data_IF_157434379421
#
_entry.id   IF_157434379421
#
_cell.length_a   1.000
_cell.length_b   1.000
_cell.length_c   1.000
_cell.angle_alpha   90.00
_cell.angle_beta   90.00
_cell.angle_gamma   90.00
#
_symmetry.space_group_name_H-M   'P 1'
#
loop_
_entity.id
_entity.type
_entity.pdbx_description
1 polymer ?
#
# COMPACT_ATOMS: atom_id res chain seq x y z
N UNK A 1 -3.57 45.76 22.93
CA UNK A 1 -4.84 45.65 22.07
C UNK A 1 -3.92 45.15 21.47
N UNK A 2 -4.02 44.01 20.41
CA UNK A 2 -3.14 43.19 19.54
C UNK A 2 -3.59 43.44 18.03
N UNK A 3 -2.69 44.13 17.39
CA UNK A 3 -3.55 44.26 15.98
C UNK A 3 -3.90 43.11 15.19
N UNK A 4 -4.92 42.79 14.62
CA UNK A 4 -5.21 41.54 13.94
C UNK A 4 -4.37 41.62 12.17
N UNK A 5 -3.74 41.21 11.86
CA UNK A 5 -3.09 41.24 10.61
C UNK A 5 -1.69 40.99 10.70
N UNK A 6 -0.78 41.12 11.41
CA UNK A 6 0.80 40.87 10.96
C UNK A 6 1.16 39.34 11.16
N UNK A 7 1.51 38.86 9.52
CA UNK A 7 1.88 37.74 9.01
C UNK A 7 3.50 37.85 10.07
N UNK A 8 3.32 36.37 10.98
CA UNK A 8 5.03 35.85 11.37
C UNK A 8 6.05 36.65 10.50
N UNK A 9 6.97 37.68 11.03
CA UNK A 9 7.91 38.05 10.20
C UNK A 9 8.94 36.99 10.03
N UNK A 10 8.72 36.33 8.56
CA UNK A 10 9.45 34.82 8.39
C UNK A 10 10.83 35.55 8.01
N UNK A 11 12.19 35.28 8.66
CA UNK A 11 13.50 35.26 8.48
C UNK A 11 14.06 34.23 7.26
N UNK A 12 15.48 34.58 6.82
CA UNK A 12 15.83 33.42 5.75
C UNK A 12 16.20 32.66 6.60
N UNK A 13 16.45 32.06 7.72
CA UNK A 13 16.66 30.67 8.58
C UNK A 13 15.05 30.16 8.64
N UNK A 14 14.00 30.86 8.92
CA UNK A 14 12.57 30.04 8.56
C UNK A 14 12.53 29.89 7.93
N UNK A 15 12.45 30.21 6.31
CA UNK A 15 12.14 29.83 5.04
C UNK A 15 13.00 28.44 4.85
N UNK A 16 14.42 28.40 5.21
CA UNK A 16 15.09 27.28 4.92
C UNK A 16 14.63 26.39 6.04
N UNK A 17 13.99 26.38 7.10
CA UNK A 17 13.20 25.08 7.81
C UNK A 17 12.10 25.09 7.05
N UNK A 18 10.80 25.78 6.90
CA UNK A 18 9.73 25.45 6.14
C UNK A 18 9.98 24.67 4.97
N UNK A 19 11.02 25.42 4.06
CA UNK A 19 11.15 24.62 2.76
C UNK A 19 11.61 22.97 3.10
N UNK A 20 12.72 23.01 4.17
CA UNK A 20 13.11 21.23 4.38
C UNK A 20 12.17 20.58 4.77
N UNK A 21 11.06 21.25 6.26
CA UNK A 21 10.03 20.68 6.15
C UNK A 21 9.14 19.97 5.31
N UNK A 22 8.88 20.72 4.25
CA UNK A 22 8.01 20.51 2.88
C UNK A 22 8.71 19.61 2.04
N UNK A 23 9.55 19.43 1.94
CA UNK A 23 10.41 18.26 1.08
C UNK A 23 10.39 17.10 1.91
N UNK A 24 10.43 16.80 3.29
CA UNK A 24 10.51 15.76 4.39
C UNK A 24 9.10 15.39 3.91
N UNK A 25 8.28 15.73 3.85
CA UNK A 25 6.74 15.62 3.89
C UNK A 25 6.31 15.60 2.46
N UNK A 26 6.65 15.88 1.80
CA UNK A 26 6.09 15.71 0.63
C UNK A 26 7.14 14.06 0.03
N UNK A 27 8.14 13.75 0.36
CA UNK A 27 8.71 12.74 0.35
C UNK A 27 8.14 11.53 0.64
N UNK A 28 7.65 11.67 2.01
CA UNK A 28 6.88 11.26 2.75
C UNK A 28 6.15 10.64 1.90
N UNK A 29 4.66 11.65 2.10
CA UNK A 29 3.73 11.46 1.28
C UNK A 29 3.83 10.83 -0.27
N UNK A 30 4.49 10.89 -0.95
CA UNK A 30 5.06 9.93 -2.40
C UNK A 30 5.81 8.96 -2.03
N UNK A 31 6.22 8.45 -1.40
CA UNK A 31 6.87 7.05 -0.57
C UNK A 31 5.00 6.15 -0.07
N UNK A 32 4.38 6.62 0.93
CA UNK A 32 3.03 6.32 0.58
C UNK A 32 1.77 6.13 -0.46
N UNK A 33 2.05 6.96 -0.75
CA UNK A 33 1.14 7.03 -2.33
C UNK A 33 1.79 5.58 -3.26
N UNK A 34 2.73 5.66 -3.45
CA UNK A 34 3.46 4.93 -4.15
C UNK A 34 3.47 3.03 -3.52
N UNK A 35 3.40 3.29 -2.22
CA UNK A 35 3.56 1.92 -1.45
C UNK A 35 1.91 1.51 -1.88
N UNK A 36 1.10 2.55 -1.33
CA UNK A 36 0.04 1.84 -1.25
C UNK A 36 -1.05 1.78 -3.21
N UNK A 37 -0.20 2.10 -3.91
CA UNK A 37 -0.80 1.93 -5.53
C UNK A 37 -0.34 0.30 -5.50
N UNK A 38 1.22 0.05 -5.69
CA UNK A 38 1.95 -0.99 -5.53
C UNK A 38 1.00 -2.20 -5.10
N UNK A 39 0.16 -1.75 -3.60
CA UNK A 39 -0.33 -2.78 -2.86
C UNK A 39 -2.16 -3.35 -3.62
N UNK A 40 -2.42 -2.05 -3.97
CA UNK A 40 -3.39 -2.03 -5.10
C UNK A 40 -3.39 -3.54 -6.34
N UNK A 41 -2.39 -2.61 -6.61
CA UNK A 41 -1.87 -3.88 -8.20
C UNK A 41 -1.61 -5.57 -8.27
N UNK A 42 -1.31 -5.49 -6.95
CA UNK A 42 -1.22 -6.66 -6.37
C UNK A 42 -2.05 -7.66 -6.10
N UNK A 43 -2.90 -6.75 -4.94
CA UNK A 43 -4.52 -7.61 -4.95
C UNK A 43 -5.03 -7.58 -6.37
N UNK A 44 -4.99 -7.08 -6.82
CA UNK A 44 -6.18 -6.63 -8.08
C UNK A 44 -5.10 -7.92 -8.83
N UNK A 45 -3.68 -7.66 -9.01
CA UNK A 45 -3.47 -9.16 -9.55
C UNK A 45 -3.56 -10.41 -9.63
N UNK A 46 -3.49 -10.63 -7.89
CA UNK A 46 -4.09 -11.36 -6.92
C UNK A 46 -5.54 -12.29 -7.36
N UNK A 47 -6.74 -11.37 -7.24
CA UNK A 47 -7.95 -11.11 -7.97
C UNK A 47 -8.10 -12.01 -8.81
N UNK A 48 -7.33 -11.36 -10.12
CA UNK A 48 -7.81 -11.54 -11.38
C UNK A 48 -7.31 -13.28 -11.75
N UNK A 49 -6.14 -13.55 -10.54
CA UNK A 49 -5.28 -14.98 -10.74
C UNK A 49 -6.61 -15.91 -10.20
N UNK A 50 -7.13 -15.64 -8.77
CA UNK A 50 -8.16 -16.18 -8.48
C UNK A 50 -9.66 -16.16 -9.56
N UNK A 51 -9.87 -15.49 -10.19
CA UNK A 51 -11.05 -15.51 -11.28
C UNK A 51 -10.82 -16.14 -12.45
N UNK A 52 -9.67 -15.81 -13.29
CA UNK A 52 -9.04 -16.76 -14.15
C UNK A 52 -9.45 -18.64 -14.03
N UNK A 53 -10.55 -19.01 -14.83
CA UNK A 53 -11.04 -20.09 -14.68
C UNK A 53 -9.51 -21.25 -16.04
N UNK A 54 -9.00 -20.21 -16.45
CA UNK A 54 -8.51 -20.65 -17.91
C UNK A 54 -6.99 -21.33 -16.95
N UNK A 55 -6.60 -20.44 -16.07
CA UNK A 55 -5.27 -20.55 -15.08
C UNK A 55 -5.07 -21.63 -14.08
N UNK A 56 -4.31 -22.18 -14.60
CA UNK A 56 -4.48 -23.75 -13.42
C UNK A 56 -3.47 -23.72 -12.11
N UNK A 57 -3.66 -23.40 -11.31
CA UNK A 57 -3.20 -23.73 -9.99
C UNK A 57 -3.45 -24.69 -9.40
N UNK A 58 -2.79 -25.03 -7.93
CA UNK A 58 -3.05 -25.73 -7.29
C UNK A 58 -4.14 -25.15 -5.98
N UNK A 59 -5.02 -25.84 -5.07
CA UNK A 59 -5.40 -25.51 -4.58
C UNK A 59 -5.21 -25.17 -3.25
N UNK A 60 -3.73 -25.79 -3.32
CA UNK A 60 -3.17 -24.38 -1.73
C UNK A 60 -2.50 -23.53 -2.57
N UNK A 61 -2.25 -23.03 -3.50
CA UNK A 61 -2.25 -21.57 -4.27
C UNK A 61 -3.35 -21.01 -3.85
N UNK A 62 -4.53 -21.70 -4.85
CA UNK A 62 -5.73 -20.83 -4.79
C UNK A 62 -6.32 -20.13 -3.10
N UNK A 63 -6.16 -21.26 -2.34
CA UNK A 63 -6.61 -21.07 -0.89
C UNK A 63 -5.55 -19.72 -0.27
N UNK A 64 -4.13 -20.09 -0.74
CA UNK A 64 -3.49 -19.43 -0.17
C UNK A 64 -4.05 -17.50 -0.78
N UNK A 65 -4.13 -17.18 -1.36
CA UNK A 65 -4.57 -16.15 -2.53
C UNK A 65 -5.86 -15.35 -1.72
N UNK A 66 -7.01 -16.53 -1.77
CA UNK A 66 -8.34 -16.18 -0.73
C UNK A 66 -8.36 -15.73 0.11
N UNK A 67 -7.19 -16.71 1.13
CA UNK A 67 -6.94 -15.75 2.47
C UNK A 67 -7.00 -14.55 2.48
N UNK A 68 -5.40 -14.33 1.47
CA UNK A 68 -5.01 -12.90 1.49
C UNK A 68 -6.31 -11.83 0.99
N UNK A 69 -7.06 -12.36 0.27
CA UNK A 69 -8.25 -11.63 -0.41
C UNK A 69 -8.88 -11.29 0.61
N UNK A 70 -9.36 -12.56 1.56
CA UNK A 70 -10.24 -12.57 2.30
C UNK A 70 -9.82 -11.61 3.42
N UNK A 71 -8.80 -11.46 3.88
CA UNK A 71 -8.06 -10.51 4.52
C UNK A 71 -8.16 -9.06 4.30
N UNK A 72 -7.46 -8.95 3.10
CA UNK A 72 -7.56 -7.52 2.87
C UNK A 72 -9.22 -6.87 2.73
N UNK A 73 -10.61 -7.77 2.93
CA UNK A 73 -11.65 -7.15 2.23
C UNK A 73 -12.37 -7.24 3.57
N UNK A 74 -12.16 -8.64 4.39
CA UNK A 74 -12.80 -8.48 6.09
C UNK A 74 -12.03 -6.80 6.79
N UNK A 75 -13.39 -5.79 7.47
CA UNK A 75 -12.98 -4.97 7.22
C UNK A 75 -12.54 -4.43 9.14
N UNK A 76 -12.01 -5.56 9.26
CA UNK A 76 -11.45 -5.88 10.72
C UNK A 76 -10.36 -7.03 10.85
N UNK A 77 -9.42 -6.23 11.35
CA UNK A 77 -8.69 -6.90 12.64
C UNK A 77 -8.54 -5.85 13.79
N UNK A 78 -9.23 -6.15 15.01
CA UNK A 78 -9.65 -5.01 15.51
C UNK A 78 -8.88 -4.61 16.85
N UNK A 79 -8.34 -3.51 16.30
CA UNK A 79 -7.11 -2.41 16.98
C UNK A 79 -8.37 -1.76 17.09
N UNK A 80 -8.66 -0.64 18.58
CA UNK A 80 -9.57 0.33 18.55
C UNK A 80 -8.46 1.48 18.26
N UNK A 81 -8.71 2.68 17.15
CA UNK A 81 -8.66 3.62 16.85
C UNK A 81 -7.13 4.14 17.86
N UNK A 82 -6.05 4.45 17.61
CA UNK A 82 -4.77 5.04 18.31
C UNK A 82 -3.74 5.31 18.13
N UNK A 83 -3.35 4.85 16.54
CA UNK A 83 -1.82 4.98 15.91
C UNK A 83 -2.26 5.56 14.53
N UNK A 84 -2.56 6.66 13.93
CA UNK A 84 -2.52 6.58 12.59
C UNK A 84 -1.21 5.93 11.64
N UNK A 85 0.13 5.62 12.10
CA UNK A 85 0.84 5.19 11.33
C UNK A 85 1.26 3.88 11.21
N UNK A 86 0.54 3.14 11.95
CA UNK A 86 0.85 1.46 12.35
C UNK A 86 -0.03 0.74 11.38
N UNK A 87 -1.15 1.26 11.24
CA UNK A 87 -2.35 0.71 10.28
C UNK A 87 -1.91 0.14 8.73
N UNK A 88 -1.09 1.23 8.08
CA UNK A 88 -0.73 1.18 6.93
C UNK A 88 0.45 -0.10 6.81
N UNK A 89 1.38 -0.45 8.01
CA UNK A 89 2.15 -1.23 8.10
C UNK A 89 1.78 -2.63 7.73
N UNK A 90 0.97 -3.27 8.68
CA UNK A 90 0.57 -4.85 8.46
C UNK A 90 -0.41 -5.36 7.42
N UNK A 91 -1.14 -4.14 6.69
CA UNK A 91 -1.29 -4.90 5.63
C UNK A 91 -1.02 -4.96 3.85
N UNK A 92 0.13 -4.33 4.24
CA UNK A 92 1.68 -3.65 3.27
C UNK A 92 2.43 -5.13 3.63
N UNK A 93 2.30 -5.72 4.74
CA UNK A 93 3.71 -6.65 4.99
C UNK A 93 2.46 -8.09 4.66
N UNK A 94 1.34 -8.28 5.21
CA UNK A 94 0.79 -9.38 4.93
C UNK A 94 0.75 -9.55 3.09
N UNK A 95 -0.26 -8.41 2.80
CA UNK A 95 0.41 -8.44 1.53
C UNK A 95 2.03 -8.67 0.73
N UNK A 96 3.00 -8.02 1.12
CA UNK A 96 4.02 -8.48 0.73
C UNK A 96 4.36 -9.86 0.77
N UNK A 97 4.65 -10.49 2.39
CA UNK A 97 4.60 -11.86 2.39
C UNK A 97 3.87 -12.83 1.24
N UNK A 98 2.58 -12.97 1.28
CA UNK A 98 1.99 -13.70 -0.37
C UNK A 98 2.35 -13.38 -0.74
N UNK A 99 2.76 -12.39 -1.38
CA UNK A 99 3.14 -12.24 -3.35
C UNK A 99 4.67 -12.72 -2.86
N UNK A 100 5.50 -12.70 -2.26
CA UNK A 100 6.76 -13.40 -1.81
C UNK A 100 6.82 -14.61 -2.35
N UNK A 101 5.76 -15.20 -1.38
CA UNK A 101 5.11 -16.70 -1.17
C UNK A 101 4.83 -17.22 -2.37
N UNK A 102 4.31 -16.42 -3.13
CA UNK A 102 3.57 -16.85 -4.83
C UNK A 102 4.34 -16.13 -5.65
N UNK A 103 5.21 -15.79 -6.03
CA UNK A 103 6.60 -15.04 -6.66
C UNK A 103 6.43 -15.68 -7.52
N UNK A 104 6.62 -17.25 -7.68
CA UNK A 104 6.72 -17.99 -8.86
C UNK A 104 5.57 -18.72 -9.86
N UNK A 105 4.03 -18.41 -8.76
CA UNK A 105 2.89 -18.83 -9.52
C UNK A 105 2.03 -16.96 -9.91
N UNK A 106 2.66 -16.01 -9.64
CA UNK A 106 2.37 -15.05 -10.47
C UNK A 106 3.34 -14.66 -11.61
N UNK A 107 4.14 -15.30 -11.68
CA UNK A 107 5.02 -15.05 -12.81
C UNK A 107 4.65 -15.94 -13.65
N UNK A 108 4.18 -17.17 -13.53
CA UNK A 108 3.47 -18.45 -13.99
C UNK A 108 2.14 -17.48 -14.97
N UNK A 109 1.36 -16.46 -13.96
CA UNK A 109 0.20 -15.99 -13.94
C UNK A 109 0.62 -14.86 -15.30
N UNK A 110 1.44 -14.21 -15.13
CA UNK A 110 1.86 -13.04 -16.19
C UNK A 110 2.22 -13.68 -17.39
N UNK A 111 2.94 -14.77 -17.25
CA UNK A 111 2.85 -15.34 -18.50
C UNK A 111 1.85 -16.02 -19.05
N UNK A 112 1.00 -16.74 -18.62
CA UNK A 112 -0.31 -17.06 -19.16
C UNK A 112 -1.00 -15.67 -19.99
N UNK A 113 -1.21 -14.80 -19.36
CA UNK A 113 -2.13 -13.34 -19.91
C UNK A 113 -1.21 -13.14 -21.17
N UNK A 114 0.24 -13.08 -20.95
CA UNK A 114 0.97 -12.49 -22.20
C UNK A 114 0.92 -13.46 -23.22
N UNK A 115 0.18 -14.54 -23.35
CA UNK A 115 -0.19 -15.57 -24.46
C UNK A 115 -1.57 -15.60 -24.82
N UNK A 116 -2.13 -14.62 -23.90
CA UNK A 116 -3.84 -14.60 -24.63
C UNK A 116 -4.53 -13.37 -24.89
#
# INVERSE_FOLDING_TARGET
MSTPGQLPSVSPADEADILQRTEQKLSSGERTLKATSSLLGNVRLLFRMVRDRSFHMTWASRGTILAALLYFVIPTDATPDYIPVIGYLDDTVVVGIVIRRLAREIERYREHIAWI
#
